data_IF_667565365783
#
_entry.id   IF_667565365783
#
_cell.length_a   1.000
_cell.length_b   1.000
_cell.length_c   1.000
_cell.angle_alpha   90.00
_cell.angle_beta   90.00
_cell.angle_gamma   90.00
#
_symmetry.space_group_name_H-M   'P 1'
#
loop_
_entity.id
_entity.type
_entity.pdbx_description
1 polymer ?
#
# COMPACT_ATOMS: atom_id res chain seq x y z
N UNK A 1 -15.51 10.12 -6.48
CA UNK A 1 -16.15 8.98 -5.02
C UNK A 1 -15.10 8.35 -5.96
N UNK A 2 -14.78 7.37 -4.87
CA UNK A 2 -14.05 5.87 -5.80
C UNK A 2 -15.02 4.88 -6.18
N UNK A 3 -16.41 4.93 -5.90
CA UNK A 3 -17.57 4.06 -6.33
C UNK A 3 -17.87 4.86 -7.30
N UNK A 4 -17.73 5.77 -8.25
CA UNK A 4 -18.38 6.35 -9.11
C UNK A 4 -19.60 6.60 -9.24
N UNK A 5 -20.64 7.14 -7.71
CA UNK A 5 -21.87 7.15 -7.69
C UNK A 5 -22.89 5.53 -7.09
N UNK A 6 -21.61 4.91 -7.11
CA UNK A 6 -22.42 3.33 -6.24
C UNK A 6 -22.25 3.08 -5.12
N UNK A 7 -22.96 2.41 -4.63
CA UNK A 7 -23.08 2.24 -2.88
C UNK A 7 -21.77 1.22 -2.86
N UNK A 8 -21.46 1.32 -1.58
CA UNK A 8 -20.16 0.66 -1.11
C UNK A 8 -20.23 -1.12 -1.54
N UNK A 9 -21.87 -1.40 -1.59
CA UNK A 9 -22.08 -2.93 -1.46
C UNK A 9 -21.64 -3.25 -3.05
N UNK A 10 -22.33 -2.15 -3.53
CA UNK A 10 -22.22 -2.27 -5.34
C UNK A 10 -21.38 -2.78 -5.84
N UNK A 11 -20.34 -2.04 -4.93
CA UNK A 11 -18.76 -1.43 -5.57
C UNK A 11 -18.18 -2.57 -5.23
N UNK A 12 -18.06 -3.51 -3.90
CA UNK A 12 -18.07 -4.71 -3.69
C UNK A 12 -18.04 -6.09 -4.28
N UNK A 13 -19.48 -5.91 -4.61
CA UNK A 13 -20.34 -6.85 -5.48
C UNK A 13 -19.38 -7.15 -6.75
N UNK A 14 -19.18 -5.56 -7.62
CA UNK A 14 -18.41 -5.31 -8.66
C UNK A 14 -16.89 -6.13 -8.78
N UNK A 15 -16.24 -5.36 -7.53
CA UNK A 15 -14.81 -6.18 -7.30
C UNK A 15 -14.88 -7.75 -7.54
N UNK A 16 -15.47 -7.96 -6.80
CA UNK A 16 -15.57 -9.48 -6.86
C UNK A 16 -15.65 -10.27 -7.88
N UNK A 17 -16.70 -9.81 -8.22
CA UNK A 17 -16.94 -10.24 -10.12
C UNK A 17 -15.64 -10.19 -10.91
N UNK A 18 -15.20 -8.97 -11.03
CA UNK A 18 -14.18 -8.57 -11.70
C UNK A 18 -12.63 -9.24 -11.06
N UNK A 19 -12.64 -9.74 -9.87
CA UNK A 19 -11.66 -10.27 -9.61
C UNK A 19 -12.02 -11.95 -9.84
N UNK A 20 -12.82 -12.59 -10.15
CA UNK A 20 -13.22 -13.83 -10.36
C UNK A 20 -12.79 -13.95 -11.83
N UNK A 21 -12.87 -13.15 -13.07
CA UNK A 21 -13.00 -13.00 -14.03
C UNK A 21 -10.86 -12.40 -14.74
N UNK A 22 -10.60 -12.30 -13.83
CA UNK A 22 -8.98 -11.90 -13.93
C UNK A 22 -8.13 -13.29 -14.59
N UNK A 23 -7.52 -12.98 -15.59
CA UNK A 23 -7.00 -13.93 -16.64
C UNK A 23 -5.51 -15.03 -15.35
N UNK A 24 -5.87 -16.33 -14.96
CA UNK A 24 -5.10 -17.23 -13.98
C UNK A 24 -3.80 -16.88 -14.09
N UNK A 25 -3.22 -16.31 -14.97
CA UNK A 25 -1.69 -15.69 -14.71
C UNK A 25 -1.32 -14.09 -13.98
N UNK A 26 -2.59 -13.89 -13.84
CA UNK A 26 -2.65 -12.57 -13.25
C UNK A 26 -2.49 -12.74 -11.63
N UNK A 27 -1.82 -11.51 -11.14
CA UNK A 27 -1.51 -11.34 -9.42
C UNK A 27 -2.19 -10.22 -9.29
N UNK A 28 -2.63 -10.54 -8.01
CA UNK A 28 -3.37 -9.56 -6.93
C UNK A 28 -2.40 -9.45 -5.82
N UNK A 29 -2.39 -8.03 -5.44
CA UNK A 29 -1.81 -8.13 -4.59
C UNK A 29 -2.97 -6.97 -3.49
N UNK A 30 -3.36 -7.60 -2.13
CA UNK A 30 -3.78 -6.68 -1.21
C UNK A 30 -2.78 -6.28 -0.01
N UNK A 31 -3.12 -5.03 0.21
CA UNK A 31 -2.47 -4.06 1.33
C UNK A 31 -3.63 -3.70 2.18
N UNK A 32 -3.23 -3.66 3.57
CA UNK A 32 -4.22 -3.01 4.56
C UNK A 32 -2.89 -2.12 6.13
N UNK A 33 -3.14 -1.12 6.16
CA UNK A 33 -2.50 -0.80 7.47
C UNK A 33 -3.44 -0.87 8.66
N UNK A 34 -2.92 -1.05 10.03
CA UNK A 34 -3.05 -1.06 11.09
C UNK A 34 -2.55 -0.05 12.52
N UNK A 35 -3.47 0.36 13.01
CA UNK A 35 -3.52 1.48 13.93
C UNK A 35 -3.99 1.26 15.58
N UNK A 36 -3.10 0.69 16.32
CA UNK A 36 -4.09 0.21 17.66
C UNK A 36 -2.79 1.22 19.07
N UNK A 37 -3.69 1.10 19.99
CA UNK A 37 -3.38 1.36 21.30
C UNK A 37 -3.33 0.24 22.16
N UNK A 38 -1.65 0.06 22.40
CA UNK A 38 -1.54 -1.49 23.38
C UNK A 38 -0.87 -0.55 24.51
N UNK A 39 -1.21 -1.14 25.79
CA UNK A 39 -0.61 -0.31 27.27
C UNK A 39 -0.39 1.23 27.00
N UNK A 40 -0.68 1.84 26.60
CA UNK A 40 -0.63 3.51 26.21
C UNK A 40 0.25 3.88 25.12
N UNK A 41 0.63 2.37 24.40
CA UNK A 41 2.11 2.88 22.96
C UNK A 41 1.20 2.26 22.39
N UNK A 42 1.80 3.33 21.60
CA UNK A 42 1.01 3.66 19.70
C UNK A 42 1.73 2.29 18.87
N UNK A 43 0.94 1.40 18.34
CA UNK A 43 1.34 0.52 17.78
C UNK A 43 1.19 0.35 16.15
N UNK A 44 1.66 0.37 15.41
CA UNK A 44 1.23 0.25 14.20
C UNK A 44 1.97 -0.31 12.93
N UNK A 45 1.02 -1.27 11.96
CA UNK A 45 1.57 -2.35 11.20
C UNK A 45 0.94 -2.64 10.06
N UNK A 46 1.46 -3.31 8.99
CA UNK A 46 0.77 -3.40 7.59
C UNK A 46 0.44 -4.89 7.72
N UNK A 47 -0.04 -4.99 6.45
CA UNK A 47 -0.42 -6.56 5.92
C UNK A 47 -0.36 -6.49 4.84
N UNK A 48 -0.49 -7.64 3.95
CA UNK A 48 -0.36 -7.98 2.46
C UNK A 48 -0.55 -9.23 2.29
N UNK A 49 -1.19 -9.65 1.35
CA UNK A 49 -1.46 -10.88 0.82
C UNK A 49 -1.51 -11.39 -0.74
N UNK A 50 -1.08 -12.03 -1.40
CA UNK A 50 -1.30 -12.28 -2.56
C UNK A 50 -1.74 -13.09 -3.09
N UNK A 51 -1.85 -13.56 -4.40
CA UNK A 51 -3.11 -14.25 -5.04
C UNK A 51 -2.80 -14.45 -6.52
N UNK A 52 -3.00 -16.02 -6.99
CA UNK A 52 -2.64 -16.38 -8.26
C UNK A 52 -4.18 -16.92 -8.76
N UNK A 53 -4.95 -16.91 -9.43
CA UNK A 53 -5.92 -17.59 -9.88
C UNK A 53 -6.70 -18.07 -8.34
N UNK A 54 -7.45 -16.73 -8.27
CA UNK A 54 -7.71 -16.92 -6.85
C UNK A 54 -7.40 -17.90 -5.45
N UNK A 55 -6.32 -18.21 -5.42
CA UNK A 55 -5.36 -19.10 -4.33
C UNK A 55 -4.50 -18.27 -4.12
N UNK A 56 -4.48 -17.95 -2.63
CA UNK A 56 -2.87 -17.51 -1.43
C UNK A 56 -2.06 -18.01 -2.08
N UNK A 57 -0.84 -17.54 -2.81
CA UNK A 57 0.23 -17.94 -2.93
C UNK A 57 1.54 -17.47 -1.54
N UNK A 58 0.88 -16.42 -1.38
CA UNK A 58 2.21 -15.86 -0.35
C UNK A 58 1.36 -14.66 0.65
N UNK A 59 1.98 -14.02 1.62
CA UNK A 59 1.87 -13.35 2.48
C UNK A 59 2.23 -12.58 3.78
N UNK A 60 1.95 -11.67 4.08
CA UNK A 60 3.17 -10.82 5.10
C UNK A 60 2.79 -10.07 5.91
N UNK A 61 3.19 -9.69 6.98
CA UNK A 61 3.05 -8.62 8.14
C UNK A 61 4.29 -8.23 8.71
N UNK A 62 4.32 -7.13 9.42
CA UNK A 62 5.04 -6.40 10.22
C UNK A 62 4.75 -5.33 11.25
N UNK A 63 5.56 -4.96 11.67
CA UNK A 63 5.25 -4.02 12.65
C UNK A 63 6.18 -2.89 12.23
N UNK A 64 5.61 -1.07 11.99
CA UNK A 64 6.38 -0.32 11.59
C UNK A 64 6.81 0.92 12.51
N UNK A 65 7.36 1.74 12.59
CA UNK A 65 7.75 2.45 13.77
C UNK A 65 6.76 3.26 14.54
N UNK A 66 6.66 3.21 15.90
CA UNK A 66 5.29 4.47 16.35
C UNK A 66 5.16 5.47 16.34
N UNK A 67 5.94 6.34 15.19
CA UNK A 67 5.78 7.51 14.30
C UNK A 67 4.93 7.77 13.51
N UNK A 68 4.53 6.21 12.95
CA UNK A 68 4.35 6.11 11.42
C UNK A 68 2.66 6.29 11.80
N UNK A 69 1.68 6.47 10.81
CA UNK A 69 0.14 6.31 10.51
C UNK A 69 -0.16 4.88 9.81
N UNK A 70 -1.50 4.84 9.89
CA UNK A 70 -2.09 3.81 9.35
C UNK A 70 -2.08 4.15 7.44
N UNK A 71 -1.84 4.79 6.64
CA UNK A 71 -1.38 5.70 5.64
C UNK A 71 -0.30 5.22 5.28
N UNK A 72 0.80 5.32 5.96
CA UNK A 72 2.27 4.86 6.19
C UNK A 72 2.70 3.04 5.75
N UNK A 73 1.35 2.78 6.68
CA UNK A 73 1.68 0.89 7.05
C UNK A 73 1.06 0.21 5.80
N UNK A 74 -0.25 1.44 4.93
CA UNK A 74 -0.90 0.39 3.83
C UNK A 74 0.03 0.28 2.52
N UNK A 75 0.29 1.99 2.54
CA UNK A 75 1.57 2.59 1.68
C UNK A 75 2.70 1.22 1.49
N UNK A 76 3.39 1.05 2.62
CA UNK A 76 4.47 0.00 2.95
C UNK A 76 4.16 -0.88 2.87
N UNK A 77 2.90 -1.63 3.13
CA UNK A 77 2.43 -2.67 3.03
C UNK A 77 2.48 -3.19 1.36
N UNK A 78 1.89 -2.32 0.60
CA UNK A 78 1.38 -2.32 -0.86
C UNK A 78 3.01 -2.47 -1.74
N UNK A 79 4.10 -1.70 -0.89
CA UNK A 79 5.52 -2.33 -1.70
C UNK A 79 6.09 -3.70 -1.15
N UNK A 80 5.90 -4.00 0.12
CA UNK A 80 6.34 -5.29 0.60
C UNK A 80 5.63 -6.40 0.24
N UNK A 81 4.39 -6.48 -0.39
CA UNK A 81 3.70 -7.46 -1.02
C UNK A 81 4.45 -7.42 -2.59
N UNK A 82 4.82 -6.02 -3.35
CA UNK A 82 5.28 -6.18 -4.43
C UNK A 82 6.56 -6.47 -4.63
N UNK A 83 7.28 -6.22 -3.99
CA UNK A 83 8.93 -6.65 -3.41
C UNK A 83 8.90 -8.32 -2.88
N UNK A 84 8.01 -8.62 -2.17
CA UNK A 84 8.18 -10.17 -2.19
C UNK A 84 7.56 -10.93 -3.64
N UNK A 85 6.55 -10.42 -4.43
CA UNK A 85 6.36 -10.95 -5.38
C UNK A 85 7.34 -10.59 -6.49
N UNK A 86 8.29 -9.44 -6.97
CA UNK A 86 8.74 -9.49 -8.06
C UNK A 86 10.24 -10.54 -7.48
N UNK A 87 10.62 -10.75 -6.50
CA UNK A 87 12.10 -11.13 -5.77
C UNK A 87 11.79 -12.84 -6.37
N UNK A 88 10.40 -13.28 -5.55
CA UNK A 88 9.75 -14.67 -6.00
C UNK A 88 9.48 -15.21 -7.49
N UNK A 89 9.12 -14.19 -8.23
CA UNK A 89 8.87 -14.29 -9.90
C UNK A 89 9.86 -14.50 -10.72
N UNK A 90 11.18 -15.14 -10.40
CA UNK A 90 12.69 -14.67 -11.08
C UNK A 90 12.18 -14.93 -12.94
N UNK A 91 11.74 -15.67 -13.30
CA UNK A 91 11.07 -16.06 -14.77
C UNK A 91 9.81 -15.74 -15.20
N UNK A 92 8.62 -14.91 -14.84
CA UNK A 92 7.32 -15.03 -15.47
C UNK A 92 6.91 -13.55 -16.30
N UNK A 93 8.07 -13.23 -17.50
CA UNK A 93 7.88 -11.88 -17.97
C UNK A 93 6.75 -11.56 -18.08
N UNK A 94 5.28 -12.05 -17.94
CA UNK A 94 3.95 -11.16 -18.78
C UNK A 94 3.04 -11.35 -18.07
N UNK A 95 3.45 -11.27 -16.59
CA UNK A 95 2.19 -11.64 -15.59
C UNK A 95 1.88 -10.39 -15.23
N UNK A 96 0.62 -9.64 -15.47
CA UNK A 96 0.45 -8.52 -15.19
C UNK A 96 0.03 -8.52 -13.16
N UNK A 97 0.08 -7.77 -12.43
CA UNK A 97 0.20 -7.21 -11.02
C UNK A 97 -0.72 -6.10 -11.02
N UNK A 98 -1.73 -6.58 -10.64
CA UNK A 98 -2.73 -5.85 -9.73
C UNK A 98 -2.62 -5.61 -7.86
N UNK A 99 -2.31 -4.34 -7.85
CA UNK A 99 -2.67 -4.12 -6.56
C UNK A 99 -3.79 -3.36 -6.41
N UNK A 100 -4.22 -4.22 -4.78
CA UNK A 100 -5.76 -3.81 -4.00
C UNK A 100 -5.74 -3.18 -3.54
N UNK A 101 -6.27 -1.67 -3.57
CA UNK A 101 -5.98 -1.07 -2.27
C UNK A 101 -7.02 -0.45 -1.98
N UNK A 102 -7.51 -0.43 -0.80
CA UNK A 102 -8.82 0.42 -0.14
C UNK A 102 -8.45 1.76 -0.06
N UNK A 103 -7.73 1.94 0.71
CA UNK A 103 -7.31 3.96 1.10
C UNK A 103 -7.13 4.52 -0.59
N UNK A 104 -8.31 5.24 -0.67
CA UNK A 104 -8.15 6.23 -1.77
C UNK A 104 -6.69 7.46 -1.53
N UNK A 105 -6.36 7.28 -0.36
CA UNK A 105 -5.31 8.23 -0.79
C UNK A 105 -3.91 7.91 -1.00
N UNK A 106 -3.74 6.93 -0.26
CA UNK A 106 -2.49 5.95 -0.94
C UNK A 106 -2.41 5.33 -1.75
N UNK A 107 -4.03 5.52 -2.98
CA UNK A 107 -3.86 4.73 -4.30
C UNK A 107 -3.38 6.60 -5.03
N UNK A 108 -3.77 7.67 -4.48
CA UNK A 108 -3.58 9.07 -4.91
C UNK A 108 -1.65 9.33 -5.02
N UNK A 109 -1.23 8.70 -4.06
CA UNK A 109 0.41 8.65 -3.33
C UNK A 109 0.92 7.73 -4.46
N UNK A 110 0.16 6.75 -5.01
CA UNK A 110 1.31 5.63 -6.01
C UNK A 110 0.83 6.46 -7.23
N UNK A 111 -0.36 7.10 -7.70
CA UNK A 111 -0.77 7.57 -9.11
C UNK A 111 -0.17 9.24 -9.19
N UNK A 112 0.24 9.53 -8.05
CA UNK A 112 1.01 11.19 -8.10
C UNK A 112 2.00 11.65 -7.17
N UNK A 113 2.16 12.90 -7.04
CA UNK A 113 3.20 12.52 -6.34
C UNK A 113 3.18 12.78 -4.59
N UNK A 114 3.94 11.30 -4.01
CA UNK A 114 3.66 11.43 -2.90
C UNK A 114 3.74 12.26 -1.87
N UNK A 115 3.08 12.32 -0.86
CA UNK A 115 3.66 12.82 0.39
C UNK A 115 4.77 12.72 1.16
N UNK A 116 4.97 13.35 1.88
CA UNK A 116 6.89 13.54 2.23
C UNK A 116 7.15 12.21 3.28
N UNK A 117 6.21 11.64 4.21
CA UNK A 117 6.76 10.57 5.09
C UNK A 117 6.88 9.21 4.93
N UNK A 118 6.31 8.73 3.51
CA UNK A 118 6.34 7.67 2.89
C UNK A 118 6.69 7.60 1.26
N UNK A 119 7.54 9.03 0.85
CA UNK A 119 8.03 8.73 -0.18
C UNK A 119 8.98 7.46 -0.69
N UNK A 120 9.42 7.39 -0.16
CA UNK A 120 9.95 6.17 -0.55
C UNK A 120 9.89 4.52 -1.21
N UNK A 121 8.51 4.13 -0.25
CA UNK A 121 7.70 3.30 -0.54
C UNK A 121 6.63 3.57 -2.11
N UNK A 122 6.35 4.33 -2.19
CA UNK A 122 5.79 5.43 -3.71
C UNK A 122 6.61 5.49 -4.60
N UNK A 123 8.20 6.07 -4.11
CA UNK A 123 8.79 6.19 -5.10
C UNK A 123 9.81 4.16 -5.91
N UNK A 124 9.74 3.56 -4.80
CA UNK A 124 9.89 1.89 -5.09
C UNK A 124 8.84 1.71 -6.15
N UNK A 125 7.40 1.77 -6.12
CA UNK A 125 6.38 1.28 -6.59
C UNK A 125 6.63 2.20 -7.93
N UNK A 126 7.34 3.20 -8.09
CA UNK A 126 7.17 3.83 -9.38
C UNK A 126 7.91 3.16 -9.91
N UNK A 127 9.12 3.20 -9.92
CA UNK A 127 10.36 2.42 -10.72
C UNK A 127 9.69 1.28 -10.59
N UNK A 128 9.22 0.22 -9.96
CA UNK A 128 8.65 -1.12 -10.77
C UNK A 128 7.72 -0.96 -11.34
N UNK A 129 6.52 0.19 -11.86
CA UNK A 129 5.76 0.30 -12.66
C UNK A 129 6.25 1.02 -13.97
N UNK A 130 7.46 0.99 -14.08
CA UNK A 130 8.15 1.95 -15.10
C UNK A 130 8.64 0.29 -15.95
N UNK A 131 8.61 -0.78 -15.17
CA UNK A 131 9.34 -1.87 -15.66
C UNK A 131 8.26 -3.13 -15.98
N UNK A 132 7.28 -3.21 -15.06
CA UNK A 132 6.34 -4.20 -15.41
C UNK A 132 4.50 -4.34 -15.80
N UNK A 133 4.25 -4.61 -15.90
CA UNK A 133 2.51 -4.69 -15.67
C UNK A 133 1.72 -4.52 -14.63
N UNK A 134 2.43 -3.31 -13.78
CA UNK A 134 1.49 -2.86 -12.54
C UNK A 134 0.39 -1.93 -12.91
N UNK A 135 -0.70 -2.51 -12.30
CA UNK A 135 -2.19 -1.63 -12.32
C UNK A 135 -2.61 -1.63 -11.29
N UNK A 136 -3.58 -0.64 -10.82
CA UNK A 136 -4.07 -0.22 -9.60
C UNK A 136 -5.41 -0.46 -9.21
N UNK A 137 -5.86 -1.01 -8.62
CA UNK A 137 -7.48 -1.31 -8.41
C UNK A 137 -8.15 -0.99 -6.85
N UNK A 138 -8.95 -0.27 -6.74
CA UNK A 138 -9.54 0.02 -5.49
C UNK A 138 -10.23 -1.23 -5.28
N UNK A 139 -10.28 -1.01 -3.86
CA UNK A 139 -10.52 -2.16 -3.32
C UNK A 139 -11.51 -1.55 -2.62
N UNK A 140 -12.90 -2.14 -2.29
CA UNK A 140 -13.81 -1.91 -1.36
C UNK A 140 -13.45 -2.00 0.57
N UNK A 141 -12.67 -2.03 1.26
CA UNK A 141 -12.59 -2.30 2.70
C UNK A 141 -13.87 -2.77 3.96
N UNK A 142 -13.27 -4.05 4.34
CA UNK A 142 -14.62 -4.09 5.37
C UNK A 142 -16.04 -4.88 4.31
N UNK A 143 -15.83 -5.13 3.30
CA UNK A 143 -17.09 -5.74 2.37
C UNK A 143 -17.08 -7.10 1.75
N UNK A 144 -16.33 -7.93 2.62
CA UNK A 144 -16.26 -9.53 2.63
C UNK A 144 -15.40 -9.89 1.13
N UNK A 145 -14.27 -8.63 1.27
CA UNK A 145 -13.69 -8.98 -0.02
C UNK A 145 -12.35 -10.00 0.69
N UNK A 146 -12.24 -11.12 0.54
CA UNK A 146 -11.19 -12.14 0.82
C UNK A 146 -9.74 -11.36 0.90
N UNK A 147 -9.35 -10.76 -0.08
CA UNK A 147 -8.08 -10.65 0.07
C UNK A 147 -7.84 -9.44 0.81
N UNK A 148 -9.18 -8.57 0.94
CA UNK A 148 -8.76 -7.61 1.96
C UNK A 148 -9.11 -7.71 3.44
N UNK A 149 -9.74 -8.49 3.61
CA UNK A 149 -9.96 -8.82 5.06
C UNK A 149 -8.87 -9.98 5.22
N UNK A 150 -8.35 -10.82 4.66
CA UNK A 150 -6.54 -11.22 4.52
C UNK A 150 -5.30 -10.03 5.15
N UNK A 151 -5.67 -9.17 4.20
CA UNK A 151 -5.04 -7.63 4.79
C UNK A 151 -5.11 -7.45 5.47
N UNK A 152 -6.36 -6.69 5.81
CA UNK A 152 -6.75 -6.29 7.38
C UNK A 152 -6.07 -7.50 8.50
N UNK A 153 -6.31 -8.62 8.72
CA UNK A 153 -5.78 -9.34 9.46
C UNK A 153 -4.68 -9.50 9.70
N UNK A 154 -3.60 -9.46 8.95
CA UNK A 154 -2.60 -9.30 8.73
C UNK A 154 -2.00 -8.13 9.66
N UNK A 155 -2.44 -7.00 8.58
CA UNK A 155 -2.03 -5.43 9.61
C UNK A 155 -2.48 -5.63 11.20
N UNK A 156 -3.72 -6.12 11.39
CA UNK A 156 -3.45 -6.20 13.26
C UNK A 156 -2.98 -6.73 13.92
N UNK A 157 -2.37 -8.44 13.10
CA UNK A 157 -1.49 -9.29 13.88
C UNK A 157 0.05 -8.19 13.54
N UNK A 158 0.35 -7.30 12.10
CA UNK A 158 1.47 -6.42 12.18
C UNK A 158 1.69 -5.51 13.37
N UNK A 159 1.09 -5.15 13.80
CA UNK A 159 0.82 -4.09 14.63
C UNK A 159 1.31 -4.68 15.93
N UNK A 160 0.91 -5.60 15.87
CA UNK A 160 1.82 -6.54 17.51
C UNK A 160 3.17 -7.34 17.19
N UNK A 161 3.22 -7.63 15.98
CA UNK A 161 4.55 -8.19 15.33
C UNK A 161 5.51 -7.89 15.21
N UNK A 162 6.46 -8.28 14.64
CA UNK A 162 7.54 -8.42 14.81
C UNK A 162 8.20 -7.00 14.10
N UNK A 163 9.18 -6.05 13.82
CA UNK A 163 9.28 -4.62 13.91
C UNK A 163 10.13 -5.06 12.37
N UNK A 164 9.69 -4.31 11.28
CA UNK A 164 9.96 -4.41 9.90
C UNK A 164 11.41 -3.48 10.24
N UNK A 165 12.82 -3.88 10.29
CA UNK A 165 14.48 -3.25 11.08
C UNK A 165 14.55 -3.19 9.69
N UNK A 166 14.25 -3.35 8.53
CA UNK A 166 14.52 -2.69 6.78
C UNK A 166 14.20 -0.90 6.77
N UNK A 167 12.99 -1.12 7.24
CA UNK A 167 12.26 0.30 7.20
C UNK A 167 12.94 1.30 8.63
N UNK A 168 13.12 0.61 9.47
CA UNK A 168 13.92 1.35 10.47
C UNK A 168 15.24 2.13 10.18
N UNK A 169 16.01 1.64 8.85
CA UNK A 169 17.00 1.94 8.33
C UNK A 169 16.61 3.13 7.08
N UNK A 170 15.35 3.05 7.08
CA UNK A 170 15.05 4.34 5.55
C UNK A 170 14.87 5.71 6.33
N UNK A 171 15.20 6.60 5.27
CA UNK A 171 15.10 8.27 5.74
C UNK A 171 13.92 8.10 5.95
N UNK A 172 13.79 9.06 7.64
CA UNK A 172 12.34 9.72 8.01
C UNK A 172 12.17 10.64 7.16
N UNK A 173 11.19 11.07 6.13
CA UNK A 173 10.72 12.04 5.67
C UNK A 173 10.38 12.71 6.58
N UNK A 174 10.37 13.05 7.75
CA UNK A 174 9.94 14.03 9.02
C UNK A 174 10.89 15.55 9.05
N UNK A 175 10.44 16.69 7.79
CA UNK A 175 11.02 17.62 7.45
C UNK A 175 10.59 18.00 6.46
N UNK A 176 9.50 19.19 6.61
CA UNK A 176 9.82 20.44 5.52
C UNK A 176 11.64 20.84 5.79
N UNK A 177 12.60 20.97 4.84
CA UNK A 177 13.35 21.59 5.09
C UNK A 177 12.93 22.87 5.20
N UNK A 178 12.60 24.15 6.33
CA UNK A 178 12.32 25.16 6.20
C UNK A 178 13.43 26.10 5.73
N UNK A 179 13.85 26.02 4.35
CA UNK A 179 14.29 26.75 3.14
C UNK A 179 13.57 27.39 2.65
N UNK A 180 13.61 28.44 3.53
CA UNK A 180 12.45 29.76 2.73
C UNK A 180 14.19 30.31 1.33
N UNK A 181 13.76 30.47 0.55
CA UNK A 181 14.27 31.26 -0.52
C UNK A 181 14.60 32.34 -0.35
N UNK A 182 16.16 33.11 -0.23
CA UNK A 182 16.42 34.20 0.34
C UNK A 182 15.18 35.27 -0.69
N UNK A 183 14.66 36.59 0.57
CA UNK A 183 14.00 37.27 -0.03
C UNK A 183 14.63 37.83 -1.02
N UNK A 184 14.18 38.80 -2.32
CA UNK A 184 14.62 39.21 -3.09
C UNK A 184 14.27 40.78 -2.64
N UNK A 185 15.81 41.68 -2.84
CA UNK A 185 15.46 42.92 -2.40
C UNK A 185 14.50 43.56 -2.66
N UNK A 186 13.60 43.97 -2.21
CA UNK A 186 12.53 45.35 -2.48
C UNK A 186 13.08 46.62 -3.14
N UNK A 187 13.10 46.48 -4.60
CA UNK A 187 13.26 47.77 -5.71
C UNK A 187 12.11 48.88 -5.30
N UNK A 188 13.02 50.13 -4.65
CA UNK A 188 12.12 51.14 -4.44
C UNK A 188 12.37 51.99 -5.26
N UNK A 189 11.31 52.18 -5.98
CA UNK A 189 11.01 52.65 -7.49
C UNK A 189 10.50 54.48 -6.44
#
# INVERSE_FOLDING_TARGET
>A
MPTEGLTKEEAAQAFKEWWRQLPPEDYTIFSDGSEQTIDRKHCVGYGYAIYRNGTQIASGFKQIRSDSHVFDAEAIGAWRGLEHLITTLKDSPNSRIWMCIDSTSVIWGIRGNAPPTTQWAFHKCHKAMKQLDIRIKWSPGHMEIEGNEEADRLANAGATGPMDQAIDKLPKISGVSNDRPPEAPIRRD
#
